data_IF_119685236127
#
_entry.id   IF_119685236127
#
_cell.length_a   1.000
_cell.length_b   1.000
_cell.length_c   1.000
_cell.angle_alpha   90.00
_cell.angle_beta   90.00
_cell.angle_gamma   90.00
#
_symmetry.space_group_name_H-M   'P 1'
#
loop_
_entity.id
_entity.type
_entity.pdbx_description
1 polymer ?
#
# COMPACT_ATOMS: atom_id res chain seq x y z
N UNK A 1 -19.92 -3.62 13.35
CA UNK A 1 -20.38 -3.32 15.01
C UNK A 1 -19.51 -1.87 14.71
N UNK A 2 -20.10 -0.76 14.95
CA UNK A 2 -19.52 0.28 15.19
C UNK A 2 -19.25 0.34 16.93
N UNK A 3 -18.29 1.39 16.97
CA UNK A 3 -17.66 1.43 19.01
C UNK A 3 -19.32 1.51 19.75
N UNK A 4 -20.20 2.30 19.25
CA UNK A 4 -21.15 2.83 20.21
C UNK A 4 -21.39 1.51 20.73
N UNK A 5 -22.36 0.59 19.80
CA UNK A 5 -22.68 -0.23 19.56
C UNK A 5 -22.00 -1.42 20.54
N UNK A 6 -20.17 -1.56 20.37
CA UNK A 6 -19.83 -1.96 21.31
C UNK A 6 -19.39 -1.79 23.17
N UNK A 7 -19.61 -0.15 22.81
CA UNK A 7 -19.63 -0.13 24.78
C UNK A 7 -21.18 -0.53 24.98
N UNK A 8 -22.24 -0.09 24.40
CA UNK A 8 -23.43 -0.60 24.81
C UNK A 8 -23.60 -2.50 25.03
N UNK A 9 -23.56 -2.97 24.30
CA UNK A 9 -23.37 -4.62 24.87
C UNK A 9 -22.32 -4.72 25.83
N UNK A 10 -21.02 -4.51 25.60
CA UNK A 10 -19.86 -4.48 27.08
C UNK A 10 -20.34 -3.81 28.45
N UNK A 11 -21.54 -2.89 28.57
CA UNK A 11 -21.79 -2.64 29.72
C UNK A 11 -23.15 -3.37 30.06
N UNK A 12 -23.97 -3.98 29.03
CA UNK A 12 -25.11 -4.81 29.71
C UNK A 12 -24.27 -5.96 29.87
N UNK A 13 -23.19 -6.87 29.52
CA UNK A 13 -22.81 -8.15 30.06
C UNK A 13 -22.01 -7.67 31.41
N UNK A 14 -21.42 -6.56 31.46
CA UNK A 14 -20.72 -6.17 32.66
C UNK A 14 -21.36 -5.95 33.73
N UNK A 15 -22.78 -5.65 33.47
CA UNK A 15 -24.01 -5.05 34.60
C UNK A 15 -24.80 -6.57 34.74
N UNK A 16 -24.61 -7.24 33.73
CA UNK A 16 -25.13 -8.96 34.30
C UNK A 16 -24.11 -9.42 35.27
N UNK A 17 -23.16 -9.57 34.42
CA UNK A 17 -21.93 -10.06 35.45
C UNK A 17 -21.69 -10.11 36.98
N UNK A 18 -21.74 -8.37 37.06
CA UNK A 18 -20.81 -7.64 38.46
C UNK A 18 -22.72 -7.73 39.44
N UNK A 19 -24.06 -7.44 38.41
CA UNK A 19 -25.61 -6.74 38.92
C UNK A 19 -25.32 -5.42 40.06
N UNK A 20 -24.02 -4.55 39.26
CA UNK A 20 -23.96 -3.31 39.66
C UNK A 20 -24.13 -2.08 38.23
N UNK A 21 -24.50 -1.33 38.72
CA UNK A 21 -24.60 -0.47 37.08
C UNK A 21 -23.60 -0.16 36.81
N UNK A 22 -23.13 0.58 35.71
CA UNK A 22 -21.98 0.63 35.19
C UNK A 22 -22.97 2.75 34.16
N UNK A 23 -22.10 3.45 34.26
CA UNK A 23 -22.03 4.45 33.26
C UNK A 23 -21.70 4.55 32.55
N UNK A 24 -22.26 4.91 31.17
CA UNK A 24 -21.91 4.97 29.52
C UNK A 24 -20.60 4.83 29.23
N UNK A 25 -19.73 6.45 29.78
CA UNK A 25 -18.67 6.52 29.79
C UNK A 25 -17.67 5.86 30.19
N UNK A 26 -17.61 5.63 31.22
CA UNK A 26 -16.82 4.44 32.04
C UNK A 26 -16.63 3.44 31.41
N UNK A 27 -17.49 2.74 30.24
CA UNK A 27 -16.89 1.91 29.65
C UNK A 27 -16.03 1.77 28.33
N UNK A 28 -16.13 3.54 28.09
CA UNK A 28 -15.03 3.92 27.09
C UNK A 28 -13.65 3.48 27.51
N UNK A 29 -13.73 4.12 29.24
CA UNK A 29 -12.25 4.34 29.65
C UNK A 29 -11.75 2.83 30.01
N UNK A 30 -12.77 1.61 30.32
CA UNK A 30 -12.46 0.59 31.09
C UNK A 30 -11.80 0.00 29.73
N UNK A 31 -12.27 -0.28 28.39
CA UNK A 31 -11.87 -1.06 27.15
C UNK A 31 -10.55 -0.14 26.91
N UNK A 32 -10.49 1.10 27.30
CA UNK A 32 -8.70 1.89 26.79
C UNK A 32 -7.99 1.23 27.98
N UNK A 33 -8.20 0.85 28.96
CA UNK A 33 -7.56 0.24 30.25
C UNK A 33 -7.07 -1.07 29.97
N UNK A 34 -7.96 -2.16 29.17
CA UNK A 34 -8.02 -3.12 29.21
C UNK A 34 -6.96 -3.39 28.49
N UNK A 35 -5.93 -2.13 27.22
CA UNK A 35 -5.23 -2.31 26.54
C UNK A 35 -4.19 -2.05 27.32
N UNK A 36 -3.73 -1.15 28.23
CA UNK A 36 -2.87 -0.44 28.90
C UNK A 36 -2.97 1.34 28.73
N UNK A 37 -3.54 1.55 28.27
CA UNK A 37 -4.49 2.79 28.13
C UNK A 37 -4.68 3.82 29.62
N UNK A 38 -4.44 4.55 30.00
CA UNK A 38 -4.76 5.39 31.35
C UNK A 38 -5.98 5.73 31.02
N UNK A 39 -6.91 6.46 29.28
CA UNK A 39 -7.88 7.00 29.09
C UNK A 39 -8.56 6.96 27.67
N UNK A 40 -9.31 6.87 26.94
CA UNK A 40 -9.74 6.59 26.20
C UNK A 40 -8.99 7.62 25.06
N UNK A 41 -9.42 8.95 25.74
CA UNK A 41 -8.41 10.36 24.63
C UNK A 41 -7.11 9.09 24.79
N UNK A 42 -6.00 9.10 25.39
CA UNK A 42 -4.84 8.60 25.40
C UNK A 42 -4.08 7.38 24.10
N UNK A 43 -5.61 6.32 24.36
CA UNK A 43 -5.59 5.37 23.28
C UNK A 43 -5.88 6.03 21.74
N UNK A 44 -6.76 6.89 21.41
CA UNK A 44 -7.20 7.77 20.68
C UNK A 44 -6.32 8.40 19.71
N UNK A 45 -5.29 8.77 20.70
CA UNK A 45 -4.27 10.13 20.00
C UNK A 45 -3.38 9.08 19.02
N UNK A 46 -2.89 7.47 19.28
CA UNK A 46 -2.07 6.98 19.30
C UNK A 46 -2.61 5.36 18.42
N UNK A 47 -3.45 5.06 18.60
CA UNK A 47 -4.59 3.19 18.27
C UNK A 47 -5.83 3.85 17.96
N UNK A 48 -6.14 2.62 17.27
CA UNK A 48 -7.60 2.48 16.84
C UNK A 48 -7.65 0.95 17.30
N UNK A 49 -8.80 0.70 17.81
CA UNK A 49 -9.75 -0.25 18.03
C UNK A 49 -10.06 -1.12 16.86
N UNK A 50 -9.55 -2.90 16.66
CA UNK A 50 -10.39 -3.29 15.86
C UNK A 50 -10.43 -4.78 16.03
N UNK A 51 -11.12 -5.38 15.10
CA UNK A 51 -11.36 -6.94 15.19
C UNK A 51 -10.24 -7.08 14.86
N UNK A 52 -9.26 -8.28 15.56
CA UNK A 52 -8.10 -8.98 15.31
C UNK A 52 -8.14 -10.81 14.37
N UNK A 53 -7.18 -10.74 13.40
CA UNK A 53 -6.90 -12.32 13.02
C UNK A 53 -6.06 -12.99 13.89
N UNK A 54 -5.56 -12.78 15.03
CA UNK A 54 -5.26 -13.63 16.66
C UNK A 54 -6.00 -12.75 17.45
N UNK A 55 -5.67 -13.32 18.72
CA UNK A 55 -6.31 -12.82 19.81
C UNK A 55 -5.15 -11.97 20.39
N UNK A 56 -5.31 -10.65 21.01
CA UNK A 56 -4.08 -9.73 21.29
C UNK A 56 -4.11 -10.12 23.12
N UNK A 57 -3.01 -10.71 23.53
CA UNK A 57 -3.05 -11.21 24.32
C UNK A 57 -2.55 -10.21 25.48
N UNK A 58 -3.65 -10.26 26.93
CA UNK A 58 -3.66 -9.52 27.42
C UNK A 58 -2.24 -9.04 28.59
N UNK A 59 -1.22 -8.06 28.50
CA UNK A 59 0.05 -8.33 28.96
C UNK A 59 -0.24 -7.70 30.98
N UNK A 60 0.57 -7.94 31.70
CA UNK A 60 0.40 -7.96 32.96
C UNK A 60 0.42 -6.24 33.33
N UNK A 61 0.44 -5.15 32.54
CA UNK A 61 0.44 -3.63 33.06
C UNK A 61 -0.68 -3.35 33.15
N UNK A 62 -1.38 -4.08 31.43
CA UNK A 62 -2.63 -3.98 31.32
C UNK A 62 -3.48 -4.37 31.97
N UNK A 63 -3.72 -5.68 32.77
CA UNK A 63 -4.77 -6.23 34.16
C UNK A 63 -4.35 -5.18 34.89
N UNK A 64 -2.82 -4.68 35.07
CA UNK A 64 -2.92 -3.95 36.60
C UNK A 64 -3.40 -2.26 36.22
N UNK A 65 -3.61 -1.80 34.62
CA UNK A 65 -4.30 -0.76 34.27
C UNK A 65 -5.84 -0.76 34.62
N UNK A 66 -6.23 -1.72 34.29
CA UNK A 66 -7.51 -1.99 34.32
C UNK A 66 -8.30 -1.83 35.45
N UNK A 67 -7.53 -3.07 36.56
CA UNK A 67 -7.77 -2.97 37.85
C UNK A 67 -7.79 -1.62 38.27
N UNK A 68 -6.66 -1.05 38.19
CA UNK A 68 -6.75 0.35 39.02
C UNK A 68 -7.74 1.32 38.28
N UNK A 69 -8.08 1.39 36.71
CA UNK A 69 -8.77 2.50 36.56
C UNK A 69 -10.40 1.65 37.56
N UNK A 70 -10.79 0.44 37.66
CA UNK A 70 -12.04 0.12 37.91
C UNK A 70 -12.33 0.45 39.56
N UNK A 71 -11.32 0.47 39.94
CA UNK A 71 -11.20 1.02 41.34
C UNK A 71 -11.43 2.85 41.42
N UNK A 72 -10.86 3.48 40.66
CA UNK A 72 -10.74 5.00 40.29
C UNK A 72 -11.90 5.11 39.81
N UNK A 73 -12.74 4.52 39.52
CA UNK A 73 -14.27 4.88 38.78
C UNK A 73 -15.31 4.54 39.69
N UNK A 74 -15.09 3.85 40.79
CA UNK A 74 -15.85 3.55 42.07
C UNK A 74 -16.36 2.24 41.88
N UNK A 75 -15.67 1.43 41.25
CA UNK A 75 -16.09 -0.40 40.89
C UNK A 75 -15.19 -1.18 41.89
N UNK A 76 -14.68 -0.37 42.90
CA UNK A 76 -13.48 -1.47 43.56
C UNK A 76 -14.48 -2.59 44.47
N UNK A 77 -15.48 -2.92 45.14
CA UNK A 77 -15.94 -4.02 44.82
C UNK A 77 -16.39 -4.93 43.96
N UNK A 78 -16.55 -4.74 42.73
CA UNK A 78 -16.56 -5.90 41.91
C UNK A 78 -15.21 -6.04 40.84
N UNK A 79 -14.73 -5.08 40.92
CA UNK A 79 -12.78 -4.72 40.34
C UNK A 79 -12.52 -6.39 39.46
N UNK A 80 -12.15 -7.20 40.31
CA UNK A 80 -11.92 -8.69 39.79
C UNK A 80 -13.08 -9.17 38.87
N UNK A 81 -13.99 -9.08 39.10
CA UNK A 81 -15.29 -9.96 38.08
C UNK A 81 -15.71 -9.14 37.50
N UNK A 82 -15.54 -7.93 37.08
CA UNK A 82 -15.71 -7.12 35.91
C UNK A 82 -14.74 -6.81 35.34
N UNK A 83 -13.31 -7.76 35.60
CA UNK A 83 -11.62 -7.38 35.16
C UNK A 83 -12.04 -8.54 34.27
N UNK A 84 -12.55 -9.77 34.91
CA UNK A 84 -12.16 -11.01 33.95
C UNK A 84 -13.57 -11.12 33.26
N UNK A 85 -14.98 -10.34 33.67
CA UNK A 85 -16.21 -10.48 32.55
C UNK A 85 -15.53 -9.45 31.24
N UNK A 86 -14.66 -8.62 31.31
CA UNK A 86 -14.32 -7.85 30.11
C UNK A 86 -13.33 -8.60 29.36
N UNK A 87 -12.00 -8.94 29.98
CA UNK A 87 -11.20 -9.40 29.64
C UNK A 87 -11.58 -10.56 28.52
N UNK A 88 -12.06 -11.34 29.21
CA UNK A 88 -13.28 -12.85 27.94
C UNK A 88 -13.87 -12.17 27.41
N UNK A 89 -14.86 -10.83 27.39
CA UNK A 89 -15.37 -10.91 26.13
C UNK A 89 -14.82 -10.23 25.02
N UNK A 90 -13.16 -9.77 25.85
CA UNK A 90 -11.95 -9.04 24.74
C UNK A 90 -11.59 -9.75 23.87
N UNK A 91 -11.55 -11.44 24.57
CA UNK A 91 -10.95 -12.52 24.04
C UNK A 91 -11.61 -13.13 22.96
N UNK A 92 -13.22 -13.77 23.22
CA UNK A 92 -14.58 -14.04 22.69
C UNK A 92 -14.85 -13.33 21.19
N UNK A 93 -14.94 -11.87 21.38
CA UNK A 93 -14.56 -11.12 20.25
C UNK A 93 -13.52 -10.58 19.24
N UNK A 94 -12.18 -10.68 19.75
CA UNK A 94 -10.81 -11.10 18.88
C UNK A 94 -10.73 -9.26 19.20
N UNK A 95 -11.29 -8.66 19.96
CA UNK A 95 -10.79 -7.09 20.07
C UNK A 95 -9.62 -6.74 20.19
N UNK A 96 -8.62 -5.90 19.97
CA UNK A 96 -7.16 -5.60 19.76
C UNK A 96 -7.57 -3.96 19.50
N UNK A 97 -6.12 -3.35 19.58
CA UNK A 97 -5.82 -2.39 19.44
C UNK A 97 -4.28 -2.14 18.43
N UNK A 98 -4.26 -1.95 17.08
CA UNK A 98 -3.17 -1.17 16.23
C UNK A 98 -3.29 0.51 16.00
N UNK A 99 -2.31 0.40 15.44
CA UNK A 99 -1.58 1.98 15.29
C UNK A 99 -2.47 2.15 13.67
N UNK A 100 -1.91 3.54 12.95
CA UNK A 100 -3.22 3.61 11.87
C UNK A 100 -2.21 3.15 10.85
N UNK A 101 -1.24 3.55 11.03
CA UNK A 101 0.39 3.19 10.49
C UNK A 101 0.66 1.18 9.92
N UNK A 102 0.63 0.78 10.79
CA UNK A 102 0.02 -0.48 10.73
C UNK A 102 -0.79 -1.04 10.06
N UNK A 103 -1.97 -0.10 10.18
CA UNK A 103 -3.13 -0.51 9.13
C UNK A 103 -2.79 -0.40 7.73
N UNK A 104 -2.28 0.52 7.31
CA UNK A 104 -1.66 1.13 6.08
C UNK A 104 -0.98 0.07 5.50
N UNK A 105 -0.15 -0.41 6.17
CA UNK A 105 0.74 -1.55 6.12
C UNK A 105 0.12 -2.35 5.48
N UNK A 106 -0.51 -3.12 6.35
CA UNK A 106 -1.24 -4.42 6.00
C UNK A 106 -2.33 -4.45 4.85
N UNK A 107 -2.95 -3.22 4.82
CA UNK A 107 -3.95 -2.74 3.45
C UNK A 107 -2.95 -2.83 2.22
N UNK A 108 -1.82 -1.96 2.00
CA UNK A 108 -0.78 -2.00 0.99
C UNK A 108 -0.21 -3.40 0.38
N UNK A 109 -0.12 -4.10 1.90
CA UNK A 109 0.37 -5.37 1.58
C UNK A 109 -0.63 -6.43 0.63
N UNK A 110 -1.72 -6.03 0.77
CA UNK A 110 -2.22 -7.25 -0.27
C UNK A 110 -3.07 -6.43 -1.26
N UNK A 111 -2.18 -5.27 -1.71
CA UNK A 111 -2.47 -4.25 -3.16
C UNK A 111 -1.28 -4.33 -3.81
N UNK A 112 -0.08 -4.97 -3.48
CA UNK A 112 1.01 -4.59 -4.03
C UNK A 112 1.37 -5.85 -5.26
N UNK A 113 0.33 -6.45 -5.27
CA UNK A 113 0.42 -6.75 -6.15
C UNK A 113 0.05 -6.14 -7.77
N UNK A 114 0.64 -5.61 -8.14
CA UNK A 114 0.85 -4.27 -9.42
C UNK A 114 0.01 -4.89 -10.19
N UNK A 115 -1.16 -4.57 -10.77
CA UNK A 115 -1.68 -4.91 -12.18
C UNK A 115 -0.77 -4.45 -13.25
N UNK A 116 0.20 -5.35 -13.49
CA UNK A 116 1.17 -5.26 -14.44
C UNK A 116 0.44 -5.08 -15.95
N UNK A 117 0.00 -3.91 -16.18
CA UNK A 117 -0.23 -3.03 -17.70
C UNK A 117 0.41 -2.00 -17.99
N UNK A 118 1.73 -2.50 -17.96
CA UNK A 118 2.58 -1.46 -18.69
C UNK A 118 3.85 -2.31 -18.85
N UNK A 119 4.13 -3.07 -20.02
CA UNK A 119 5.19 -4.20 -20.20
C UNK A 119 4.71 -5.39 -19.90
N UNK A 120 4.49 -6.16 -20.79
CA UNK A 120 4.59 -7.49 -20.85
C UNK A 120 5.62 -7.97 -20.37
N UNK A 121 6.23 -8.24 -19.44
CA UNK A 121 7.51 -8.95 -19.19
C UNK A 121 7.25 -10.13 -18.09
N UNK A 122 7.20 -11.85 -18.75
CA UNK A 122 7.02 -12.16 -18.15
C UNK A 122 8.19 -12.54 -17.02
N UNK A 123 7.35 -12.49 -15.95
CA UNK A 123 8.22 -12.79 -14.14
C UNK A 123 7.75 -13.75 -14.46
N UNK A 124 8.95 -14.96 -13.95
CA UNK A 124 8.27 -16.10 -12.84
C UNK A 124 8.03 -16.03 -11.28
N UNK A 125 6.92 -16.55 -11.19
CA UNK A 125 6.99 -16.64 -9.51
C UNK A 125 7.62 -17.24 -8.85
N UNK A 126 8.47 -16.92 -8.17
CA UNK A 126 8.95 -17.31 -7.51
C UNK A 126 8.53 -17.25 -5.71
N UNK A 127 7.62 -17.72 -5.29
CA UNK A 127 6.90 -18.15 -3.77
C UNK A 127 7.63 -17.60 -2.91
N UNK A 128 8.37 -16.45 -2.56
CA UNK A 128 9.13 -16.18 -1.11
C UNK A 128 8.26 -16.97 -0.30
N UNK A 129 8.83 -17.75 0.66
CA UNK A 129 8.38 -18.46 1.48
C UNK A 129 8.16 -17.32 2.60
N UNK A 130 7.11 -17.42 3.13
CA UNK A 130 5.79 -16.45 4.23
C UNK A 130 7.06 -16.34 5.23
N UNK A 131 7.96 -15.03 5.39
CA UNK A 131 8.37 -14.77 6.76
C UNK A 131 7.03 -14.34 7.97
N UNK A 132 6.81 -15.76 8.64
CA UNK A 132 6.25 -15.25 9.96
C UNK A 132 6.50 -14.03 10.74
N UNK A 133 6.30 -13.03 10.05
CA UNK A 133 6.88 -11.76 11.51
C UNK A 133 6.05 -12.08 12.60
N UNK A 134 6.82 -12.32 13.82
CA UNK A 134 5.97 -12.26 15.40
C UNK A 134 5.70 -10.68 15.04
N UNK A 135 4.72 -10.50 14.82
CA UNK A 135 4.40 -9.25 14.80
C UNK A 135 2.93 -9.07 15.52
N UNK A 136 2.59 -7.71 15.50
CA UNK A 136 1.37 -7.45 16.43
C UNK A 136 0.37 -8.33 15.57
N UNK A 137 -1.18 -8.09 16.10
CA UNK A 137 -1.94 -8.76 15.69
C UNK A 137 -2.82 -7.63 14.94
N UNK A 138 -2.80 -7.97 13.24
CA UNK A 138 -3.06 -7.83 12.36
C UNK A 138 -4.78 -7.50 12.44
N UNK A 139 -5.10 -6.07 11.86
CA UNK A 139 -6.68 -5.90 11.91
C UNK A 139 -7.80 -6.81 10.96
N UNK A 140 -8.73 -7.80 11.08
CA UNK A 140 -9.43 -8.08 10.39
C UNK A 140 -9.80 -7.33 9.29
N UNK A 141 -9.77 -7.39 8.11
CA UNK A 141 -10.61 -6.49 6.96
C UNK A 141 -12.20 -7.68 6.45
N UNK A 142 -11.89 -8.56 7.11
CA UNK A 142 -13.34 -9.04 6.54
C UNK A 142 -14.67 -8.08 6.22
N UNK A 143 -15.53 -8.22 6.13
CA UNK A 143 -16.90 -7.47 5.65
C UNK A 143 -17.40 -6.91 7.28
N UNK A 144 -17.86 -8.14 7.73
CA UNK A 144 -18.52 -8.41 9.22
C UNK A 144 -17.91 -7.63 10.52
N UNK A 145 -16.56 -7.78 9.63
CA UNK A 145 -15.40 -7.38 11.38
C UNK A 145 -14.83 -5.55 11.29
N UNK A 146 -14.75 -5.46 9.09
CA UNK A 146 -14.30 -4.06 9.53
C UNK A 146 -15.07 -2.73 9.56
N UNK A 147 -15.85 -2.70 10.15
CA UNK A 147 -17.05 -1.81 10.36
C UNK A 147 -16.60 -1.08 11.98
N UNK A 148 -16.12 -1.96 12.90
CA UNK A 148 -14.86 -0.90 14.22
C UNK A 148 -13.52 -0.46 13.67
N UNK A 149 -13.01 -1.29 12.87
CA UNK A 149 -11.92 -0.46 12.36
C UNK A 149 -12.18 0.97 11.63
N UNK A 150 -13.03 1.06 10.72
CA UNK A 150 -13.74 2.09 10.15
C UNK A 150 -14.12 3.21 11.63
N UNK A 151 -15.11 2.69 12.06
CA UNK A 151 -16.08 4.23 13.19
C UNK A 151 -14.72 4.75 13.59
N UNK A 152 -13.13 3.67 14.08
CA UNK A 152 -12.10 3.87 14.68
C UNK A 152 -11.15 4.98 13.88
N UNK A 153 -11.32 4.27 12.41
CA UNK A 153 -10.60 5.61 11.31
C UNK A 153 -10.86 6.68 10.73
N UNK A 154 -12.29 6.84 11.18
CA UNK A 154 -13.48 8.18 11.12
C UNK A 154 -13.09 8.84 12.27
N UNK A 155 -12.98 8.59 13.55
CA UNK A 155 -12.79 9.28 14.26
C UNK A 155 -11.17 9.72 14.18
N UNK A 156 -10.25 9.25 13.92
CA UNK A 156 -9.11 9.64 13.96
C UNK A 156 -8.64 10.51 12.85
N UNK A 157 -9.36 10.76 11.64
CA UNK A 157 -9.56 11.46 10.49
C UNK A 157 -10.34 12.67 11.09
N UNK A 158 -11.28 12.30 11.97
CA UNK A 158 -11.65 14.01 12.14
C UNK A 158 -11.27 14.76 13.21
N UNK A 159 -9.75 13.83 13.74
CA UNK A 159 -9.18 15.09 14.69
C UNK A 159 -7.94 15.72 13.66
N UNK A 160 -8.21 14.90 12.51
CA UNK A 160 -7.19 15.69 11.65
C UNK A 160 -5.73 14.84 11.08
N UNK A 161 -6.34 13.22 11.55
CA UNK A 161 -5.06 12.37 11.05
C UNK A 161 -5.04 12.59 9.50
N UNK A 162 -3.75 12.69 8.55
CA UNK A 162 -3.49 12.55 7.45
C UNK A 162 -3.62 10.98 6.96
N UNK A 163 -2.91 10.35 8.25
CA UNK A 163 -2.48 8.77 7.76
C UNK A 163 -4.02 7.59 7.71
N UNK A 164 -4.90 8.52 8.92
CA UNK A 164 -6.50 7.76 8.85
C UNK A 164 -7.33 7.93 7.58
N UNK A 165 -7.38 9.09 6.72
CA UNK A 165 -7.99 9.89 5.68
C UNK A 165 -7.41 8.83 4.65
N UNK A 166 -6.01 8.46 4.36
CA UNK A 166 -5.20 7.58 3.52
C UNK A 166 -5.69 6.14 3.65
N UNK A 167 -5.70 5.37 5.05
CA UNK A 167 -6.68 4.42 5.52
C UNK A 167 -7.52 3.87 5.35
N UNK A 168 -8.24 5.27 5.09
CA UNK A 168 -9.46 4.67 4.56
C UNK A 168 -9.67 5.01 3.25
N UNK A 169 -9.47 5.72 2.67
CA UNK A 169 -9.63 6.01 0.65
C UNK A 169 -8.94 4.04 0.52
N UNK A 170 -7.65 3.59 0.72
CA UNK A 170 -7.61 2.20 0.53
C UNK A 170 -8.73 1.45 1.26
N UNK A 171 -9.48 1.55 1.91
CA UNK A 171 -10.61 0.47 2.37
C UNK A 171 -11.11 0.84 1.20
N UNK A 172 -11.65 2.07 0.82
CA UNK A 172 -12.75 2.23 -0.22
C UNK A 172 -12.52 1.95 -1.42
N UNK A 173 -11.82 2.31 -1.78
CA UNK A 173 -10.88 1.72 -2.79
C UNK A 173 -11.24 0.24 -3.71
N UNK A 174 -11.13 -0.50 -2.57
CA UNK A 174 -11.94 -2.05 -2.51
C UNK A 174 -11.44 -2.98 -3.92
N UNK A 175 -11.60 -4.39 -4.14
CA UNK A 175 -11.24 -5.17 -4.80
C UNK A 175 -12.12 -4.93 -5.47
N UNK A 176 -12.00 -5.13 -7.10
CA UNK A 176 -12.30 -4.29 -8.76
C UNK A 176 -13.18 -5.30 -8.86
N UNK A 177 -14.73 -5.31 -9.11
CA UNK A 177 -15.62 -6.35 -9.18
C UNK A 177 -16.09 -6.23 -10.46
N UNK A 178 -14.95 -6.61 -11.63
CA UNK A 178 -15.34 -6.87 -12.96
C UNK A 178 -16.33 -6.82 -13.58
N UNK A 179 -17.31 -6.56 -13.09
CA UNK A 179 -18.81 -7.24 -13.72
C UNK A 179 -19.69 -5.59 -13.50
N UNK A 180 -19.27 -4.49 -13.88
CA UNK A 180 -19.70 -3.03 -13.89
C UNK A 180 -20.57 -2.82 -14.61
N UNK A 181 -20.63 -3.41 -15.61
CA UNK A 181 -22.03 -3.01 -16.83
C UNK A 181 -22.89 -3.78 -16.82
N UNK A 182 -23.29 -4.93 -16.27
CA UNK A 182 -24.59 -5.17 -16.01
C UNK A 182 -24.91 -4.89 -14.69
N UNK A 183 -24.16 -4.21 -13.87
CA UNK A 183 -24.82 -4.27 -12.51
C UNK A 183 -25.17 -2.17 -12.20
N UNK A 184 -24.50 -1.54 -13.56
CA UNK A 184 -24.95 -0.13 -14.00
C UNK A 184 -26.80 0.00 -14.40
N UNK A 185 -26.82 -0.59 -15.09
CA UNK A 185 -27.95 -1.13 -15.64
C UNK A 185 -29.27 -1.15 -14.62
N UNK A 186 -29.06 -2.10 -13.85
CA UNK A 186 -30.26 -2.61 -13.28
C UNK A 186 -30.12 -1.16 -11.70
N UNK A 187 -28.98 -0.50 -11.37
CA UNK A 187 -28.96 0.72 -10.06
C UNK A 187 -29.94 1.72 -11.59
N UNK A 188 -29.64 1.88 -12.56
CA UNK A 188 -29.96 2.87 -13.23
C UNK A 188 -31.76 2.99 -13.28
N UNK A 189 -32.28 1.64 -13.02
CA UNK A 189 -33.72 1.10 -13.11
C UNK A 189 -34.20 1.41 -11.74
N UNK A 190 -33.39 1.00 -11.02
CA UNK A 190 -33.78 1.50 -9.62
C UNK A 190 -34.25 2.87 -9.27
N UNK A 191 -32.92 3.85 -9.50
CA UNK A 191 -32.93 5.40 -9.67
C UNK A 191 -34.65 5.42 -10.46
N UNK A 192 -35.05 5.24 -11.00
CA UNK A 192 -36.31 5.22 -12.03
C UNK A 192 -37.43 4.59 -11.11
N UNK A 193 -37.24 4.29 -9.92
CA UNK A 193 -38.47 3.77 -8.88
C UNK A 193 -38.95 2.73 -9.50
N UNK A 194 -37.92 1.54 -10.47
CA UNK A 194 -38.56 0.15 -10.74
C UNK A 194 -38.53 -0.71 -9.78
N UNK A 195 -39.83 -1.57 -9.37
CA UNK A 195 -39.35 -2.35 -8.16
C UNK A 195 -38.53 -3.42 -8.62
N UNK A 196 -37.68 -3.57 -8.11
CA UNK A 196 -36.81 -5.05 -8.41
C UNK A 196 -36.50 -5.65 -7.51
N UNK A 197 -35.95 -6.72 -7.89
CA UNK A 197 -36.51 -8.40 -6.82
C UNK A 197 -35.28 -9.00 -6.88
N UNK A 198 -34.79 -9.94 -5.95
CA UNK A 198 -33.95 -11.01 -6.13
C UNK A 198 -32.33 -10.47 -6.85
N UNK A 199 -31.77 -10.75 -7.70
CA UNK A 199 -30.54 -10.46 -8.07
C UNK A 199 -30.58 -9.66 -8.21
N UNK A 200 -31.54 -9.20 -8.93
CA UNK A 200 -31.76 -7.30 -10.00
C UNK A 200 -31.57 -6.27 -8.85
N UNK A 201 -32.10 -6.61 -7.40
CA UNK A 201 -31.71 -5.73 -6.59
C UNK A 201 -30.61 -5.65 -5.92
N UNK A 202 -30.03 -7.03 -5.99
CA UNK A 202 -28.60 -7.49 -5.27
C UNK A 202 -27.55 -6.50 -6.07
N UNK A 203 -27.58 -6.55 -7.12
CA UNK A 203 -26.77 -6.22 -8.29
C UNK A 203 -26.75 -4.51 -8.37
N UNK A 204 -28.15 -3.91 -8.43
CA UNK A 204 -27.90 -2.61 -8.17
C UNK A 204 -27.84 -1.59 -6.58
N UNK A 205 -27.49 -2.57 -5.38
CA UNK A 205 -27.49 -2.11 -4.52
C UNK A 205 -25.93 -2.43 -4.34
N UNK A 206 -25.18 -3.33 -5.29
CA UNK A 206 -23.80 -3.52 -5.14
C UNK A 206 -23.12 -2.42 -5.51
N UNK A 207 -23.79 -2.06 -6.82
CA UNK A 207 -23.42 -0.86 -7.73
C UNK A 207 -23.47 0.36 -6.71
N UNK A 208 -24.42 0.35 -6.39
CA UNK A 208 -24.37 1.81 -5.60
C UNK A 208 -23.66 1.66 -4.45
N UNK A 209 -23.15 1.04 -3.91
CA UNK A 209 -22.56 0.49 -2.67
C UNK A 209 -21.01 0.92 -3.35
N UNK A 210 -21.04 0.18 -4.58
CA UNK A 210 -19.74 0.70 -4.97
C UNK A 210 -19.51 2.34 -5.40
N UNK A 211 -20.51 3.21 -5.96
CA UNK A 211 -20.47 4.32 -6.33
C UNK A 211 -20.39 4.76 -5.11
N UNK A 212 -21.36 4.85 -3.92
CA UNK A 212 -20.89 5.47 -2.58
C UNK A 212 -19.32 5.17 -2.12
N UNK A 213 -18.55 4.00 -2.38
CA UNK A 213 -17.11 3.50 -1.94
C UNK A 213 -16.27 4.85 -2.66
N UNK A 214 -16.60 4.69 -4.13
CA UNK A 214 -15.59 5.85 -4.57
C UNK A 214 -15.85 6.79 -4.90
N UNK A 215 -16.97 7.60 -4.59
CA UNK A 215 -17.09 9.09 -3.36
C UNK A 215 -16.16 9.30 -2.51
N UNK A 216 -16.31 8.06 -1.52
CA UNK A 216 -15.52 8.48 -0.34
C UNK A 216 -14.11 7.99 -0.45
N UNK A 217 -13.98 7.36 -1.11
CA UNK A 217 -12.14 7.22 -2.01
C UNK A 217 -11.70 8.41 -1.79
N UNK A 218 -12.38 8.76 -2.91
CA UNK A 218 -11.75 10.65 -3.66
C UNK A 218 -12.00 11.28 -2.55
N UNK A 219 -12.74 11.64 -1.62
CA UNK A 219 -12.92 12.40 -0.64
C UNK A 219 -11.85 12.41 0.39
N UNK A 220 -11.05 11.17 0.92
CA UNK A 220 -9.94 10.81 1.95
C UNK A 220 -9.15 10.92 1.39
N UNK A 221 -9.17 10.41 0.08
CA UNK A 221 -7.53 10.21 -0.53
C UNK A 221 -7.15 11.83 -0.65
N UNK A 222 -8.27 12.90 -1.38
CA UNK A 222 -8.47 14.58 -1.78
C UNK A 222 -7.62 14.63 0.04
N UNK A 223 -8.03 14.64 1.21
CA UNK A 223 -8.03 15.07 2.24
C UNK A 223 -6.70 14.63 2.88
N UNK A 224 -6.37 13.86 2.61
CA UNK A 224 -5.27 13.09 2.90
C UNK A 224 -3.82 13.71 2.52
N UNK A 225 -4.14 14.12 0.63
CA UNK A 225 -3.11 14.63 0.11
C UNK A 225 -3.27 15.74 0.74
N UNK A 226 -4.12 17.11 1.27
CA UNK A 226 -4.03 17.86 1.49
C UNK A 226 -3.57 18.32 3.10
N UNK A 227 -3.57 17.48 3.98
CA UNK A 227 -2.86 17.45 4.85
C UNK A 227 -1.22 17.09 4.96
N UNK A 228 -1.19 16.43 3.83
CA UNK A 228 0.54 16.36 3.05
C UNK A 228 0.81 14.80 3.63
N UNK A 229 0.08 14.00 3.95
CA UNK A 229 0.34 12.33 3.23
C UNK A 229 0.87 11.84 2.11
N UNK A 230 2.11 11.58 1.68
CA UNK A 230 3.21 11.65 0.86
C UNK A 230 2.13 10.57 -0.06
N UNK A 231 2.13 9.38 0.23
CA UNK A 231 1.37 8.17 -0.65
C UNK A 231 0.29 8.75 -1.07
N UNK A 232 -0.59 9.44 -0.58
CA UNK A 232 -1.91 9.80 -1.20
C UNK A 232 -1.44 11.26 -2.28
N UNK A 233 -0.66 11.73 -2.41
CA UNK A 233 -0.11 12.66 -3.13
C UNK A 233 0.23 12.18 -4.11
N UNK A 234 1.21 11.12 -4.11
CA UNK A 234 1.21 10.16 -5.38
C UNK A 234 0.58 9.75 -5.73
N UNK A 235 -0.68 8.99 -5.13
CA UNK A 235 -2.07 8.20 -5.79
C UNK A 235 -2.35 8.91 -6.58
N UNK A 236 -2.63 10.47 -6.47
CA UNK A 236 -3.44 11.25 -7.12
C UNK A 236 -2.71 11.85 -8.31
N UNK A 237 -1.49 11.83 -7.70
CA UNK A 237 -0.30 12.57 -9.23
C UNK A 237 -0.37 11.01 -10.40
N UNK A 238 -0.15 10.17 -10.03
CA UNK A 238 -0.20 8.84 -10.88
C UNK A 238 -1.44 9.01 -11.50
N UNK A 239 -2.58 8.80 -10.95
CA UNK A 239 -3.81 8.70 -11.41
C UNK A 239 -4.35 9.82 -12.62
N UNK A 240 -3.94 11.07 -12.34
CA UNK A 240 -3.95 11.99 -13.14
C UNK A 240 -2.78 12.22 -14.46
N UNK A 241 -2.12 11.89 -14.22
CA UNK A 241 -1.08 11.07 -15.29
C UNK A 241 -1.41 10.71 -15.88
N UNK A 242 -1.98 9.51 -15.53
CA UNK A 242 -2.56 8.17 -16.77
C UNK A 242 -3.39 8.63 -17.19
N UNK A 243 -4.83 9.46 -16.99
CA UNK A 243 -5.68 10.13 -17.26
C UNK A 243 -5.46 11.20 -18.56
N UNK A 244 -4.29 12.02 -18.13
CA UNK A 244 -3.97 12.90 -18.82
C UNK A 244 -3.71 11.99 -20.13
N UNK A 245 -2.51 11.20 -19.90
CA UNK A 245 -2.00 10.32 -21.19
C UNK A 245 -3.34 9.68 -22.09
N UNK A 246 -4.00 8.99 -21.75
CA UNK A 246 -5.15 8.75 -22.44
C UNK A 246 -5.90 9.02 -23.37
N UNK A 247 -5.94 10.51 -22.26
CA UNK A 247 -6.80 11.57 -23.42
C UNK A 247 -5.92 12.43 -24.38
N UNK A 248 -4.17 12.05 -24.68
CA UNK A 248 -3.60 12.44 -25.30
C UNK A 248 -2.85 13.58 -24.88
N UNK A 249 -3.20 14.45 -23.62
CA UNK A 249 -2.86 15.79 -23.14
C UNK A 249 -0.92 15.49 -22.29
N UNK A 250 0.10 15.53 -23.81
CA UNK A 250 1.06 15.33 -22.76
C UNK A 250 1.50 16.63 -22.03
N UNK A 251 1.04 17.60 -22.04
CA UNK A 251 1.54 18.42 -21.29
C UNK A 251 1.26 18.38 -19.39
N UNK A 252 -0.19 18.31 -19.55
CA UNK A 252 -0.90 17.64 -18.04
C UNK A 252 0.14 16.31 -17.59
N UNK A 253 0.42 15.11 -18.38
CA UNK A 253 1.09 13.92 -18.14
C UNK A 253 2.29 14.09 -17.60
N UNK A 254 3.14 15.01 -18.15
CA UNK A 254 4.56 15.20 -17.73
C UNK A 254 4.42 16.74 -16.74
N UNK A 255 2.92 17.37 -16.33
CA UNK A 255 3.07 17.88 -15.15
C UNK A 255 2.78 16.86 -13.91
N UNK A 256 1.80 15.87 -14.20
CA UNK A 256 1.51 15.37 -13.16
C UNK A 256 2.67 14.12 -12.60
N UNK A 257 3.40 13.67 -13.74
CA UNK A 257 4.89 12.72 -13.54
C UNK A 257 6.00 13.08 -13.27
N UNK A 258 6.01 14.65 -12.96
CA UNK A 258 6.76 15.40 -12.21
C UNK A 258 6.30 15.85 -10.59
N UNK A 259 5.21 15.88 -10.69
CA UNK A 259 4.63 15.96 -8.97
C UNK A 259 5.43 14.37 -8.48
N UNK A 260 4.85 13.18 -9.07
CA UNK A 260 5.36 11.86 -8.41
C UNK A 260 6.67 11.64 -8.54
N UNK A 261 7.49 11.82 -9.79
CA UNK A 261 8.93 11.71 -9.28
C UNK A 261 9.44 13.07 -8.21
N UNK A 262 8.96 14.11 -8.14
CA UNK A 262 9.19 14.56 -6.88
C UNK A 262 8.99 14.09 -5.70
N UNK A 263 8.16 13.07 -5.20
CA UNK A 263 7.72 12.07 -4.54
C UNK A 263 9.11 10.95 -4.45
N UNK A 264 9.73 10.88 -5.32
CA UNK A 264 10.82 9.33 -5.42
C UNK A 264 10.33 8.61 -6.58
N UNK A 265 8.90 8.37 -7.11
CA UNK A 265 8.66 7.54 -7.99
C UNK A 265 8.92 7.42 -9.58
N UNK A 266 9.94 6.29 -9.75
CA UNK A 266 10.82 5.60 -9.75
C UNK A 266 10.30 5.80 -11.77
N UNK A 267 9.10 4.81 -11.58
CA UNK A 267 8.25 4.97 -13.02
C UNK A 267 8.02 6.17 -13.78
N UNK A 268 7.83 7.12 -12.55
CA UNK A 268 7.36 8.34 -13.08
C UNK A 268 8.54 9.40 -13.83
N UNK A 269 9.57 9.23 -12.88
CA UNK A 269 10.70 9.23 -13.63
C UNK A 269 10.83 9.13 -15.31
N UNK A 270 11.04 7.51 -15.53
CA UNK A 270 10.60 6.99 -16.72
C UNK A 270 9.96 7.44 -17.46
N UNK A 271 8.79 7.26 -17.37
CA UNK A 271 7.51 8.10 -18.34
C UNK A 271 7.92 9.27 -18.62
N UNK A 272 8.59 10.70 -17.72
CA UNK A 272 9.45 11.69 -17.98
C UNK A 272 10.30 11.71 -19.04
N UNK A 273 11.29 10.67 -18.92
CA UNK A 273 12.35 10.54 -20.17
C UNK A 273 11.63 9.96 -21.14
N UNK A 274 11.33 9.20 -21.32
CA UNK A 274 10.45 9.10 -22.41
C UNK A 274 9.43 10.09 -23.10
N UNK A 275 8.80 10.42 -22.55
CA UNK A 275 7.83 11.91 -22.86
C UNK A 275 9.01 12.86 -23.35
N UNK A 276 10.03 13.00 -22.97
CA UNK A 276 11.68 13.85 -23.74
C UNK A 276 12.01 13.74 -24.97
N UNK A 277 12.11 12.01 -24.82
CA UNK A 277 12.80 11.73 -26.26
C UNK A 277 11.72 11.76 -27.31
N UNK A 278 10.38 11.54 -27.08
CA UNK A 278 9.34 11.82 -27.98
C UNK A 278 9.26 12.98 -28.36
N UNK A 279 9.95 14.12 -27.77
CA UNK A 279 10.17 15.65 -27.95
C UNK A 279 11.18 15.94 -28.24
N UNK A 280 12.07 14.85 -28.78
CA UNK A 280 13.46 15.31 -29.06
C UNK A 280 14.07 16.18 -27.85
N UNK A 281 14.29 16.07 -26.87
CA UNK A 281 14.41 17.01 -25.71
C UNK A 281 15.62 16.04 -25.26
N UNK A 282 16.38 15.76 -25.82
CA UNK A 282 17.96 14.56 -25.16
C UNK A 282 18.18 14.69 -24.02
N UNK A 283 18.11 16.43 -23.12
CA UNK A 283 18.87 16.94 -22.41
C UNK A 283 17.83 17.01 -21.40
N UNK A 284 16.86 16.85 -21.22
CA UNK A 284 15.34 16.13 -20.06
C UNK A 284 15.75 14.92 -19.92
N UNK A 285 15.67 13.91 -21.23
CA UNK A 285 15.63 12.75 -21.04
C UNK A 285 16.19 12.12 -20.32
N UNK A 286 18.21 12.37 -20.70
CA UNK A 286 19.31 12.11 -19.71
C UNK A 286 19.09 12.89 -18.48
N UNK A 287 18.64 13.96 -18.00
CA UNK A 287 18.02 14.26 -17.01
C UNK A 287 17.26 13.78 -15.99
N UNK A 288 16.30 12.74 -16.63
CA UNK A 288 15.81 12.10 -15.49
C UNK A 288 15.97 10.44 -15.45
N UNK A 289 16.55 10.21 -16.84
CA UNK A 289 17.14 8.98 -16.83
C UNK A 289 18.15 8.76 -15.62
N UNK A 290 19.14 10.36 -15.48
CA UNK A 290 19.99 10.20 -14.43
C UNK A 290 19.13 10.33 -12.97
N UNK A 291 17.83 10.71 -12.64
CA UNK A 291 17.07 10.45 -11.69
C UNK A 291 16.56 9.36 -11.27
N UNK A 292 16.28 8.20 -11.89
CA UNK A 292 16.03 7.18 -12.18
C UNK A 292 16.77 6.18 -11.91
N UNK A 293 18.38 6.66 -12.45
CA UNK A 293 19.66 5.31 -11.69
C UNK A 293 19.92 6.19 -10.59
N UNK A 294 19.74 7.30 -9.77
CA UNK A 294 19.50 7.84 -8.35
C UNK A 294 18.87 6.83 -7.41
N UNK A 295 17.99 6.81 -7.90
CA UNK A 295 16.67 5.60 -7.11
C UNK A 295 16.78 4.56 -7.12
N UNK A 296 17.72 3.82 -8.19
CA UNK A 296 18.04 2.46 -8.43
C UNK A 296 17.27 1.90 -9.41
N UNK A 297 16.74 2.52 -10.53
CA UNK A 297 16.41 1.98 -11.42
C UNK A 297 18.07 1.31 -12.55
N UNK A 298 17.84 0.63 -12.20
CA UNK A 298 19.32 -0.29 -13.41
C UNK A 298 18.87 -0.28 -14.84
N UNK A 299 17.89 0.33 -15.37
CA UNK A 299 17.49 0.00 -16.80
C UNK A 299 18.16 1.45 -17.60
N UNK A 300 17.60 2.80 -16.49
CA UNK A 300 17.70 4.21 -17.32
C UNK A 300 19.35 3.96 -16.41
N UNK A 301 19.70 3.23 -15.83
CA UNK A 301 21.57 2.89 -15.84
C UNK A 301 22.16 2.72 -17.20
N UNK A 302 21.76 1.92 -17.49
CA UNK A 302 21.69 1.25 -18.99
C UNK A 302 21.49 2.12 -19.99
N UNK A 303 20.68 3.07 -19.77
CA UNK A 303 20.37 3.95 -20.85
C UNK A 303 21.26 4.90 -21.24
N UNK A 304 21.53 5.47 -19.90
CA UNK A 304 22.77 6.16 -19.43
C UNK A 304 24.33 5.93 -19.89
N UNK A 305 24.68 4.58 -19.77
CA UNK A 305 25.92 4.02 -20.29
C UNK A 305 25.96 3.70 -22.01
N UNK A 306 24.50 3.69 -22.84
CA UNK A 306 24.26 3.80 -24.47
C UNK A 306 23.99 5.18 -24.89
N UNK A 307 23.48 5.60 -24.20
CA UNK A 307 23.59 7.07 -24.52
C UNK A 307 24.89 8.14 -25.25
N UNK A 308 25.57 7.92 -23.36
CA UNK A 308 26.87 8.50 -24.03
C UNK A 308 27.88 8.19 -24.73
N UNK A 309 27.86 7.84 -25.97
CA UNK A 309 28.49 7.16 -27.04
C UNK A 309 29.98 6.77 -25.71
N UNK A 310 30.21 6.42 -24.72
CA UNK A 310 31.38 6.34 -23.79
C UNK A 310 32.52 7.92 -23.39
N UNK A 311 31.59 8.48 -23.69
CA UNK A 311 32.48 10.00 -24.01
C UNK A 311 33.19 10.25 -22.13
N UNK A 312 32.36 9.68 -21.26
CA UNK A 312 32.23 9.63 -19.93
C UNK A 312 32.63 8.10 -19.13
N UNK A 313 33.88 7.44 -19.36
CA UNK A 313 34.02 6.11 -19.30
C UNK A 313 34.00 5.95 -17.98
N UNK A 314 34.27 7.28 -17.04
CA UNK A 314 33.98 7.02 -15.47
C UNK A 314 32.85 6.27 -14.81
N UNK A 315 31.64 7.72 -15.42
CA UNK A 315 30.42 7.60 -14.99
C UNK A 315 30.02 6.47 -15.38
N UNK A 316 30.00 5.60 -16.52
CA UNK A 316 29.67 4.70 -16.82
C UNK A 316 30.15 3.47 -16.47
N UNK A 317 31.30 3.01 -15.93
CA UNK A 317 31.44 2.34 -14.42
C UNK A 317 31.30 2.25 -13.59
N UNK A 318 30.55 3.74 -12.85
CA UNK A 318 29.95 3.74 -11.53
C UNK A 318 28.44 3.00 -11.77
N UNK A 319 27.54 3.45 -12.40
CA UNK A 319 26.47 2.79 -13.35
C UNK A 319 26.44 1.17 -13.48
N UNK A 320 27.61 0.80 -13.88
CA UNK A 320 27.39 -0.64 -13.89
C UNK A 320 28.18 -0.97 -12.32
N UNK A 321 28.54 -0.62 -11.68
CA UNK A 321 28.82 -1.00 -10.46
C UNK A 321 27.95 -0.80 -9.19
N UNK A 322 27.13 0.32 -9.59
CA UNK A 322 26.24 0.17 -9.00
C UNK A 322 24.85 -0.24 -9.32
N UNK A 323 24.54 -0.75 -10.19
CA UNK A 323 23.47 -2.10 -10.88
C UNK A 323 24.43 -3.23 -9.94
N UNK A 324 25.65 -3.80 -10.09
CA UNK A 324 25.78 -5.43 -9.50
C UNK A 324 25.77 -4.72 -8.05
N UNK A 325 25.60 -4.08 -7.33
CA UNK A 325 25.28 -3.61 -6.03
C UNK A 325 23.91 -3.85 -5.34
N UNK A 326 22.80 -3.78 -6.35
CA UNK A 326 21.41 -4.12 -6.73
C UNK A 326 20.53 -4.95 -7.07
N UNK A 327 21.83 -6.02 -7.17
CA UNK A 327 21.90 -7.58 -7.59
C UNK A 327 21.66 -7.79 -9.19
N UNK A 328 22.35 -6.69 -10.14
CA UNK A 328 21.71 -7.09 -11.55
C UNK A 328 23.61 -6.70 -11.96
N UNK A 329 23.92 -7.35 -13.05
CA UNK A 329 25.19 -7.42 -13.53
C UNK A 329 25.18 -7.06 -14.82
N UNK A 330 25.08 -5.67 -15.48
CA UNK A 330 24.41 -5.52 -16.73
C UNK A 330 25.84 -5.80 -17.46
N UNK A 331 27.01 -6.00 -17.61
CA UNK A 331 27.72 -6.73 -18.39
C UNK A 331 27.57 -8.42 -18.89
N UNK A 332 26.37 -9.30 -17.68
CA UNK A 332 26.38 -9.97 -18.42
C UNK A 332 25.03 -10.11 -19.46
N UNK A 333 25.14 -10.52 -20.47
CA UNK A 333 23.95 -10.92 -21.46
C UNK A 333 22.83 -11.57 -21.27
N UNK A 334 21.53 -11.31 -20.99
CA UNK A 334 19.95 -11.54 -20.64
C UNK A 334 19.36 -12.13 -22.39
N UNK A 335 20.25 -12.00 -23.30
CA UNK A 335 19.56 -11.94 -24.52
C UNK A 335 19.37 -13.80 -24.54
N UNK A 336 18.38 -13.87 -25.03
CA UNK A 336 17.11 -15.46 -24.93
C UNK A 336 16.68 -15.29 -26.04
N UNK A 337 16.79 -16.96 -26.91
CA UNK A 337 15.59 -16.86 -28.39
C UNK A 337 14.84 -17.20 -27.47
N UNK A 338 13.32 -17.08 -28.19
CA UNK A 338 11.93 -17.36 -27.91
C UNK A 338 11.28 -17.49 -29.03
N UNK A 339 10.15 -18.82 -29.10
CA UNK A 339 9.33 -18.91 -30.38
C UNK A 339 8.77 -17.61 -30.82
N UNK A 340 8.73 -17.42 -32.07
CA UNK A 340 7.81 -16.81 -32.81
C UNK A 340 6.39 -17.25 -32.83
N UNK A 341 5.68 -17.39 -32.05
CA UNK A 341 4.46 -17.79 -32.90
C UNK A 341 4.02 -19.21 -32.63
N UNK A 342 2.58 -19.84 -32.75
CA UNK A 342 2.73 -21.31 -32.84
C UNK A 342 2.11 -21.42 -31.46
N UNK A 343 1.91 -22.71 -30.40
CA UNK A 343 1.61 -23.06 -29.64
C UNK A 343 2.69 -22.99 -28.57
N UNK A 344 3.59 -22.58 -28.71
CA UNK A 344 4.80 -22.16 -28.23
C UNK A 344 5.33 -20.40 -27.83
N UNK A 345 4.42 -20.10 -28.56
CA UNK A 345 4.49 -18.26 -28.78
C UNK A 345 4.98 -17.78 -27.18
N UNK A 346 6.48 -17.08 -27.52
CA UNK A 346 6.86 -16.27 -26.15
C UNK A 346 7.64 -17.14 -25.14
N UNK A 347 7.57 -18.63 -25.22
CA UNK A 347 8.44 -19.65 -24.55
C UNK A 347 9.80 -19.83 -25.01
N UNK A 348 10.94 -19.70 -24.40
CA UNK A 348 12.26 -19.94 -24.38
C UNK A 348 12.26 -20.91 -25.64
N UNK A 349 13.25 -20.90 -26.41
CA UNK A 349 13.67 -21.61 -27.93
C UNK A 349 14.18 -23.21 -27.83
N UNK A 350 13.30 -24.36 -28.21
CA UNK A 350 13.54 -25.25 -28.04
C UNK A 350 13.65 -25.96 -29.18
N UNK A 351 14.80 -26.29 -29.32
CA UNK A 351 15.32 -26.83 -30.59
C UNK A 351 14.65 -28.09 -31.51
N UNK A 352 14.02 -28.86 -30.10
CA UNK A 352 13.10 -30.15 -30.18
C UNK A 352 11.90 -29.49 -30.64
N UNK A 353 11.27 -28.80 -30.64
CA UNK A 353 10.30 -28.07 -31.14
C UNK A 353 10.18 -27.67 -32.69
N UNK A 354 11.21 -27.00 -32.78
CA UNK A 354 11.76 -26.06 -33.51
C UNK A 354 10.68 -24.67 -34.12
N UNK A 355 10.97 -24.38 -35.12
CA UNK A 355 10.33 -22.83 -36.20
C UNK A 355 10.98 -22.19 -36.35
N UNK A 356 9.91 -20.61 -36.12
CA UNK A 356 10.66 -19.63 -36.11
C UNK A 356 11.00 -18.79 -35.01
N UNK A 357 12.18 -18.13 -34.59
CA UNK A 357 12.35 -17.63 -32.91
C UNK A 357 12.64 -16.06 -33.52
N UNK A 358 12.34 -15.17 -32.37
CA UNK A 358 13.08 -13.87 -32.28
C UNK A 358 14.14 -13.93 -30.94
N UNK A 359 15.05 -13.30 -30.70
CA UNK A 359 15.81 -12.85 -29.74
C UNK A 359 15.32 -11.79 -29.02
N UNK A 360 15.49 -11.54 -27.78
CA UNK A 360 14.73 -11.20 -26.76
C UNK A 360 16.21 -10.63 -25.67
N UNK A 361 15.85 -9.06 -24.86
CA UNK A 361 16.77 -9.43 -23.92
C UNK A 361 17.95 -8.55 -24.29
N UNK A 362 18.70 -8.29 -23.68
CA UNK A 362 19.88 -7.29 -23.36
C UNK A 362 21.17 -7.40 -23.43
N UNK A 363 22.30 -7.05 -24.38
CA UNK A 363 23.55 -7.83 -24.92
C UNK A 363 24.34 -7.11 -23.70
N UNK A 364 25.33 -7.73 -23.13
CA UNK A 364 25.86 -6.97 -21.62
C UNK A 364 26.62 -6.10 -21.79
N UNK A 365 26.98 -4.65 -21.48
CA UNK A 365 27.49 -3.71 -21.17
C UNK A 365 28.86 -3.80 -21.46
N UNK A 366 29.42 -3.45 -22.71
CA UNK A 366 31.13 -3.75 -23.00
C UNK A 366 31.81 -2.11 -22.92
N UNK A 367 32.54 -2.33 -21.95
CA UNK A 367 33.45 -0.88 -21.77
C UNK A 367 35.04 -1.11 -21.56
N UNK A 368 35.57 0.53 -22.22
CA UNK A 368 36.93 0.01 -22.25
C UNK A 368 37.83 -0.46 -20.15
N UNK A 369 38.50 -0.67 -19.92
CA UNK A 369 38.76 -0.66 -19.00
C UNK A 369 39.58 0.34 -18.15
N UNK A 370 39.20 0.79 -17.08
CA UNK A 370 39.69 1.84 -16.58
C UNK A 370 41.29 1.74 -15.66
N UNK A 371 42.07 2.34 -15.39
CA UNK A 371 43.06 2.61 -14.64
C UNK A 371 42.35 2.16 -12.76
N UNK A 372 43.79 1.41 -12.66
CA UNK A 372 43.62 1.13 -11.13
C UNK A 372 42.62 1.82 -10.15
N UNK A 373 43.27 2.85 -9.90
CA UNK A 373 43.12 4.75 -9.47
C UNK A 373 41.66 5.13 -9.65
N UNK A 374 40.95 4.90 -11.06
CA UNK A 374 39.45 5.25 -11.22
C UNK A 374 39.16 4.39 -10.83
N UNK A 375 39.20 2.87 -11.52
CA UNK A 375 38.14 1.96 -11.06
C UNK A 375 38.09 1.51 -10.10
N UNK A 376 38.85 1.95 -8.71
CA UNK A 376 38.39 1.77 -7.25
C UNK A 376 37.70 2.96 -6.70
N UNK A 377 38.34 4.65 -7.50
CA UNK A 377 36.83 5.64 -7.15
C UNK A 377 35.56 5.83 -7.73
N UNK A 378 35.08 4.58 -8.78
CA UNK A 378 33.86 4.61 -8.87
C UNK A 378 33.36 3.53 -8.45
N UNK A 379 34.29 2.52 -8.15
CA UNK A 379 33.21 1.49 -6.75
C UNK A 379 33.05 2.53 -5.76
N UNK A 380 33.98 3.19 -4.81
CA UNK A 380 33.50 3.73 -4.04
C UNK A 380 32.02 5.07 -4.21
N UNK A 381 32.58 5.84 -4.92
CA UNK A 381 31.28 6.53 -5.85
C UNK A 381 30.10 5.77 -6.05
N UNK A 382 29.75 4.33 -6.33
CA UNK A 382 28.64 3.31 -6.49
C UNK A 382 28.48 3.06 -4.94
N UNK A 383 29.05 2.59 -4.06
CA UNK A 383 29.12 2.39 -2.73
C UNK A 383 28.33 3.78 -1.59
N UNK A 384 28.50 4.60 -2.44
CA UNK A 384 28.13 5.66 -1.57
C UNK A 384 26.30 6.14 -2.05
N UNK A 385 26.36 5.84 -3.61
CA UNK A 385 24.94 5.76 -3.93
C UNK A 385 24.12 4.91 -3.64
N UNK A 386 24.71 4.06 -3.46
CA UNK A 386 24.16 2.38 -2.50
C UNK A 386 23.51 2.63 -1.56
N UNK A 387 23.96 3.23 -1.25
CA UNK A 387 24.43 3.93 0.76
C UNK A 387 23.03 4.61 0.65
N UNK A 388 22.78 5.85 -0.32
CA UNK A 388 21.82 6.57 -0.29
C UNK A 388 20.54 6.07 -0.83
N UNK A 389 20.54 5.47 -1.88
CA UNK A 389 19.52 4.46 -2.12
C UNK A 389 18.53 3.62 -1.23
N UNK A 390 19.72 2.93 -0.36
CA UNK A 390 19.10 2.03 0.81
C UNK A 390 19.11 2.62 1.99
N UNK A 391 18.56 4.15 1.68
CA UNK A 391 18.36 4.99 3.34
C UNK A 391 17.29 5.72 2.78
N UNK A 392 16.41 6.02 1.41
CA UNK A 392 15.45 6.52 1.22
C UNK A 392 14.13 5.66 1.42
#
# INVERSE_FOLDING_TARGET
MAFKELAYTTKQQLEFATRQSFRHSHIYELLAASFGFNTRASLDAAHIMAVTERPQEPVASSLATLHRRLVELGYEAVADTAGAALLSMIADQRLGVTSVESVIDVLQQDHWACREEWYEVDEYEDEAPGSESVGNPSPSLAPAKIALLIDGLNGAASRGSAAAHYALALIYRGDDLSEEESSSYWYSLMEQGRDLHGVQLEWATVYKTHLLNTEREALHLAEAARLGWADARLDIALEKAQRAEHQGDRGQAEHWYKEAAALGHVEAMRALAWLAEQSRDADSARHWNHQAALHGDVDAMRDLIDEDDHGNLFESWVWVYLAERLGTDLRESTLRAYHDGGMYSGQEYDDDQGGPLYVDGNEGVQLESLNALDGARAKEAARELFRQISSL
#
